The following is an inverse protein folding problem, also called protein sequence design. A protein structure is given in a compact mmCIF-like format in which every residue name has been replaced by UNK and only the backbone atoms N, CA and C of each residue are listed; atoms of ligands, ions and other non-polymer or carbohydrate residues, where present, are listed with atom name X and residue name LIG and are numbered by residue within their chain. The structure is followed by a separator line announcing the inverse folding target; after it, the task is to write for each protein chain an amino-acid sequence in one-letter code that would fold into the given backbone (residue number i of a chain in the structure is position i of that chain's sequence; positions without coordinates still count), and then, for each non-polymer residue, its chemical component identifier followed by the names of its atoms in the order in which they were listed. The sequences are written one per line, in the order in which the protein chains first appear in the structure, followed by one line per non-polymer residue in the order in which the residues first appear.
data_IF_652163147639
#
_entry.id   IF_652163147639
#
_cell.length_a   1.000
_cell.length_b   1.000
_cell.length_c   1.000
_cell.angle_alpha   90.00
_cell.angle_beta   90.00
_cell.angle_gamma   90.00
#
_symmetry.space_group_name_H-M   'P 1'
#
loop_
_entity.id
_entity.type
_entity.pdbx_description
1 polymer ?
#
# COMPACT_ATOMS: atom_id res chain seq x y z
N UNK A 1 11.08 15.98 -16.55
CA UNK A 1 9.85 15.01 -17.03
C UNK A 1 8.61 15.40 -16.13
N UNK A 2 7.40 15.23 -16.31
CA UNK A 2 6.33 15.29 -16.16
C UNK A 2 6.26 14.56 -14.71
N UNK A 3 5.96 14.56 -13.56
CA UNK A 3 5.59 13.94 -12.58
C UNK A 3 4.57 13.12 -12.26
N UNK A 4 4.26 12.17 -13.00
CA UNK A 4 3.42 11.01 -12.65
C UNK A 4 3.13 10.55 -11.24
N UNK A 5 2.25 11.17 -10.63
CA UNK A 5 0.83 10.82 -9.48
C UNK A 5 0.84 8.89 -9.65
N UNK A 6 1.05 8.41 -8.63
CA UNK A 6 1.17 6.45 -8.58
C UNK A 6 0.55 6.30 -7.52
N UNK A 7 -0.52 5.55 -7.64
CA UNK A 7 -0.98 4.83 -6.63
C UNK A 7 -0.74 3.49 -5.99
N UNK A 8 -0.50 3.18 -5.12
CA UNK A 8 0.49 1.93 -4.78
C UNK A 8 -0.58 1.54 -4.33
N UNK A 9 -1.86 0.42 -4.60
CA UNK A 9 -2.86 -0.18 -3.94
C UNK A 9 -1.93 -1.71 -3.18
N UNK A 10 -2.71 -1.93 -1.79
CA UNK A 10 -2.42 -3.17 -1.24
C UNK A 10 -3.92 -3.59 -0.30
N UNK A 11 -3.73 -4.94 -0.70
CA UNK A 11 -4.97 -6.04 -0.01
C UNK A 11 -4.76 -6.41 1.38
N UNK A 12 -4.75 -5.73 2.44
CA UNK A 12 -4.60 -7.08 3.73
C UNK A 12 -5.95 -8.10 4.02
N UNK A 13 -5.82 -9.62 4.02
CA UNK A 13 -6.90 -10.20 4.67
C UNK A 13 -6.01 -11.28 5.91
N UNK A 14 -6.15 -10.98 7.22
CA UNK A 14 -5.54 -11.54 8.44
C UNK A 14 -3.93 -11.79 7.85
N UNK A 15 -3.14 -10.77 7.44
CA UNK A 15 -2.09 -10.48 7.42
C UNK A 15 -1.06 -9.36 7.76
N UNK A 16 -1.69 -8.90 9.13
CA UNK A 16 -1.16 -7.42 8.96
C UNK A 16 0.61 -7.38 9.28
N UNK A 17 0.94 -8.63 9.54
CA UNK A 17 2.54 -9.33 9.77
C UNK A 17 3.68 -9.06 8.61
N UNK A 18 3.14 -9.08 7.33
CA UNK A 18 3.10 -8.97 5.90
C UNK A 18 2.96 -7.57 5.44
N UNK A 19 1.89 -7.07 5.78
CA UNK A 19 1.31 -5.74 5.12
C UNK A 19 2.32 -4.44 6.16
N UNK A 20 2.57 -5.29 7.39
CA UNK A 20 3.52 -3.81 8.08
C UNK A 20 4.72 -3.68 7.27
N UNK A 21 5.38 -4.94 7.42
CA UNK A 21 7.09 -5.41 6.70
C UNK A 21 6.86 -4.17 5.14
N UNK A 22 5.80 -4.82 4.57
CA UNK A 22 5.38 -4.45 3.17
C UNK A 22 5.62 -2.61 3.05
N UNK A 23 4.27 -2.16 4.07
CA UNK A 23 4.24 -0.50 4.22
C UNK A 23 5.74 -0.30 5.08
N UNK A 24 6.52 -0.73 5.67
CA UNK A 24 8.11 -0.44 5.98
C UNK A 24 8.67 0.14 4.55
N UNK A 25 8.63 -0.96 3.79
CA UNK A 25 9.66 -0.56 2.39
C UNK A 25 8.77 -0.08 1.12
N UNK A 26 7.58 0.14 1.19
CA UNK A 26 6.87 1.27 0.16
C UNK A 26 6.95 2.13 0.75
N UNK A 27 7.22 2.79 2.29
CA UNK A 27 7.38 4.05 2.43
C UNK A 27 9.08 4.88 2.26
N UNK A 28 9.54 3.99 2.38
CA UNK A 28 11.54 3.86 1.37
C UNK A 28 11.23 4.50 0.52
N UNK A 29 10.33 4.02 -0.84
CA UNK A 29 10.15 4.26 -2.15
C UNK A 29 10.88 5.91 -2.45
N UNK A 30 12.36 5.78 -3.28
CA UNK A 30 12.66 7.28 -4.09
C UNK A 30 11.62 7.79 -5.05
N UNK A 31 10.91 7.45 -4.57
CA UNK A 31 9.48 8.47 -6.16
C UNK A 31 9.34 9.95 -5.76
N UNK A 32 8.94 11.11 -6.22
CA UNK A 32 8.31 12.37 -5.89
C UNK A 32 6.92 12.08 -5.35
N UNK A 33 5.98 11.18 -6.34
CA UNK A 33 5.18 11.62 -5.94
C UNK A 33 3.87 10.31 -5.50
N UNK A 34 3.73 9.63 -4.85
CA UNK A 34 2.55 8.41 -4.40
C UNK A 34 1.91 8.52 -3.43
N UNK A 35 0.65 7.68 -3.64
CA UNK A 35 -0.01 8.05 -2.34
C UNK A 35 -0.50 5.90 -2.21
N UNK A 36 -0.44 5.95 -1.28
CA UNK A 36 -0.80 4.24 -0.47
C UNK A 36 -2.23 4.21 -0.29
N UNK A 37 -3.24 3.13 -1.27
CA UNK A 37 -3.80 2.60 -0.25
C UNK A 37 -4.00 1.32 -0.11
N UNK A 38 -4.69 1.15 1.39
CA UNK A 38 -4.25 -0.09 1.35
C UNK A 38 -5.70 -0.22 2.16
N UNK A 39 -6.24 -1.86 1.37
CA UNK A 39 -7.30 -2.29 2.16
C UNK A 39 -7.63 -3.40 2.98
N UNK A 40 -8.50 -2.88 4.05
CA UNK A 40 -8.69 -4.59 4.74
C UNK A 40 -9.62 -5.34 4.33
N UNK A 41 -9.60 -6.41 4.01
CA UNK A 41 -10.74 -6.90 3.24
C UNK A 41 -11.28 -7.52 4.14
N UNK A 42 -12.11 -7.04 5.51
CA UNK A 42 -12.57 -7.80 6.29
C UNK A 42 -12.11 -8.90 6.90
N UNK A 43 -10.79 -8.35 7.46
CA UNK A 43 -10.12 -9.36 8.61
C UNK A 43 -10.63 -9.50 10.10
N UNK A 44 -10.30 -10.61 10.74
CA UNK A 44 -10.98 -11.25 11.72
C UNK A 44 -9.90 -11.22 12.82
N UNK A 45 -8.48 -11.00 12.39
CA UNK A 45 -6.99 -11.05 13.20
C UNK A 45 -6.68 -10.13 14.17
N UNK A 46 -7.71 -8.84 13.96
CA UNK A 46 -7.31 -7.68 14.29
C UNK A 46 -6.52 -6.84 13.39
N UNK A 47 -6.07 -7.29 12.40
CA UNK A 47 -5.16 -6.43 11.58
C UNK A 47 -5.53 -5.02 11.34
N UNK A 48 -6.54 -4.27 11.19
CA UNK A 48 -6.41 -2.97 11.34
C UNK A 48 -5.96 -2.14 12.79
N UNK A 49 -6.38 -2.90 13.79
CA UNK A 49 -5.54 -2.57 15.21
C UNK A 49 -4.37 -2.65 15.21
N UNK A 50 -3.94 -3.52 14.69
CA UNK A 50 -2.31 -4.00 14.36
C UNK A 50 -1.13 -2.98 13.76
N UNK A 51 -1.84 -2.30 12.28
CA UNK A 51 -1.60 -1.35 11.72
C UNK A 51 -1.69 0.01 12.39
N UNK A 52 -2.51 -0.08 13.20
CA UNK A 52 -3.00 1.65 13.94
C UNK A 52 -1.72 1.81 15.22
N UNK A 53 -1.29 0.36 15.63
CA UNK A 53 -0.47 0.21 16.56
C UNK A 53 0.88 0.63 16.05
N UNK A 54 1.12 0.21 14.96
CA UNK A 54 2.58 0.50 13.92
C UNK A 54 3.04 2.07 13.49
N UNK A 55 2.14 2.59 13.34
CA UNK A 55 1.71 3.54 12.58
C UNK A 55 1.90 4.28 13.50
N UNK A 56 1.36 3.97 14.96
CA UNK A 56 1.72 5.29 16.28
C UNK A 56 3.07 4.80 17.45
N UNK A 57 3.76 4.30 16.19
CA UNK A 57 5.12 3.51 16.83
C UNK A 57 4.84 2.55 18.13
N UNK A 58 3.88 2.10 18.30
CA UNK A 58 3.70 1.17 19.72
C UNK A 58 3.72 -0.43 19.17
N UNK A 59 3.79 -0.56 18.21
CA UNK A 59 4.23 -1.73 17.06
C UNK A 59 6.02 -1.78 16.43
N UNK A 60 6.60 -2.81 16.26
CA UNK A 60 7.41 -2.38 15.60
C UNK A 60 6.83 -4.00 14.14
N UNK A 61 7.56 -3.26 12.99
CA UNK A 61 7.81 -4.25 12.28
C UNK A 61 8.31 -5.73 11.90
N UNK A 62 7.73 -6.76 12.05
CA UNK A 62 8.38 -8.24 11.63
C UNK A 62 9.66 -7.99 10.73
N UNK A 63 11.08 -8.33 10.67
CA UNK A 63 11.80 -8.22 9.38
C UNK A 63 12.41 -9.87 9.60
N UNK A 64 12.48 -9.75 8.17
CA UNK A 64 13.66 -11.13 7.54
C UNK A 64 15.13 -11.15 8.42
N UNK A 65 15.37 -12.62 8.63
CA UNK A 65 17.17 -12.58 8.74
C UNK A 65 17.57 -12.41 7.46
N UNK A 66 16.55 -12.44 6.16
CA UNK A 66 17.91 -12.52 4.54
C UNK A 66 18.10 -10.61 4.58
N UNK A 67 19.49 -10.61 4.68
CA UNK A 67 20.46 -8.81 4.35
C UNK A 67 20.26 -8.33 3.28
N UNK A 68 19.43 -8.95 2.20
CA UNK A 68 18.31 -8.01 1.00
C UNK A 68 17.19 -7.45 1.31
N UNK A 69 16.67 -8.48 2.22
CA UNK A 69 15.00 -7.81 2.47
C UNK A 69 15.05 -6.95 3.82
N UNK A 70 15.99 -7.41 4.85
CA UNK A 70 16.54 -6.20 5.83
C UNK A 70 16.86 -4.56 5.19
N UNK A 71 17.71 -4.77 4.24
CA UNK A 71 18.19 -3.33 3.44
C UNK A 71 16.76 -2.56 3.14
N UNK A 72 15.89 -3.43 2.81
CA UNK A 72 14.26 -2.65 2.08
C UNK A 72 13.62 -2.74 3.44
N UNK A 73 13.67 -2.47 4.38
CA UNK A 73 12.66 -2.45 5.35
C UNK A 73 13.33 -1.95 6.33
N UNK A 74 14.71 -1.65 7.12
CA UNK A 74 15.71 -1.21 8.26
C UNK A 74 16.50 -0.30 7.23
N UNK A 75 16.55 1.25 8.27
CA UNK A 75 15.85 1.77 9.71
C UNK A 75 14.16 1.49 8.87
N UNK A 76 13.84 1.38 10.32
CA UNK A 76 12.54 1.72 10.71
C UNK A 76 11.86 2.99 9.77
N UNK A 77 11.12 3.28 9.37
CA UNK A 77 10.27 4.82 8.96
C UNK A 77 10.19 5.36 10.39
N UNK A 78 10.32 6.68 10.32
CA UNK A 78 10.14 7.11 11.47
C UNK A 78 8.00 7.29 11.77
N UNK A 79 8.15 7.43 13.43
CA UNK A 79 6.49 7.19 13.47
C UNK A 79 6.47 8.44 14.39
N UNK A 80 5.62 9.05 14.85
CA UNK A 80 4.02 8.60 14.32
C UNK A 80 3.82 8.79 12.69
N UNK A 81 3.72 7.97 11.98
CA UNK A 81 2.80 8.03 10.30
C UNK A 81 1.33 8.38 10.47
N UNK A 82 0.68 9.42 9.75
CA UNK A 82 -0.22 9.45 9.54
C UNK A 82 -1.46 8.37 8.41
N UNK A 83 -2.70 7.73 9.24
CA UNK A 83 -3.30 6.83 8.14
C UNK A 83 -4.61 7.49 8.20
N UNK A 84 -5.57 8.42 7.31
CA UNK A 84 -6.69 8.15 7.06
C UNK A 84 -7.39 7.13 6.88
N UNK A 85 -8.08 6.65 7.54
CA UNK A 85 -9.31 5.87 7.58
C UNK A 85 -10.74 5.83 7.23
N UNK A 86 -11.58 4.87 6.43
CA UNK A 86 -13.10 4.56 5.78
C UNK A 86 -13.18 3.45 5.86
N UNK A 87 -14.52 3.78 6.48
CA UNK A 87 -15.21 2.27 5.61
C UNK A 87 -15.65 2.18 4.71
N UNK A 88 -15.52 0.79 3.56
CA UNK A 88 -16.66 0.80 2.27
C UNK A 88 -17.58 0.02 2.75
N UNK A 89 -18.80 0.48 2.39
CA UNK A 89 -20.10 -0.29 2.36
C UNK A 89 -20.10 -1.21 0.57
N UNK A 90 -20.15 -2.40 0.98
CA UNK A 90 -19.94 -2.91 -0.52
C UNK A 90 -21.53 -3.31 -1.22
N UNK A 91 -22.60 -3.34 -0.19
CA UNK A 91 -23.93 -2.80 -1.25
C UNK A 91 -24.20 -1.71 -1.32
N UNK A 92 -23.75 -0.76 -1.07
CA UNK A 92 -24.13 0.57 -1.59
C UNK A 92 -23.05 1.43 -2.57
N UNK A 93 -21.52 0.30 -2.35
CA UNK A 93 -20.38 0.86 -2.78
C UNK A 93 -20.03 2.70 -2.33
N UNK A 94 -20.04 2.73 -1.48
CA UNK A 94 -19.63 3.99 -0.82
C UNK A 94 -18.98 4.05 -0.33
N UNK A 95 -17.89 5.36 0.12
CA UNK A 95 -16.58 5.35 0.93
C UNK A 95 -17.22 6.86 2.12
N UNK A 96 -17.41 5.41 3.17
CA UNK A 96 -17.73 6.45 4.96
C UNK A 96 -16.93 6.66 5.68
N UNK A 97 -16.38 8.19 5.86
CA UNK A 97 -15.46 8.34 6.54
C UNK A 97 -16.26 7.99 8.57
N UNK A 98 -15.16 7.21 9.02
CA UNK A 98 -15.36 7.17 10.47
C UNK A 98 -15.20 8.39 11.09
N UNK A 99 -16.67 9.13 11.71
CA UNK A 99 -17.35 10.05 12.29
C UNK A 99 -15.74 10.54 13.43
N UNK A 100 -14.77 9.98 13.83
CA UNK A 100 -14.19 10.28 14.76
C UNK A 100 -12.83 10.68 14.06
N UNK A 101 -12.16 10.37 12.82
CA UNK A 101 -11.11 11.04 12.25
C UNK A 101 -11.49 12.37 11.17
N UNK A 102 -10.84 13.00 11.70
CA UNK A 102 -11.05 14.38 10.46
C UNK A 102 -10.52 13.76 9.19
N UNK A 103 -11.40 14.79 8.23
CA UNK A 103 -10.72 15.03 6.92
C UNK A 103 -9.52 15.86 7.00
N UNK A 104 -8.31 14.79 6.69
CA UNK A 104 -6.98 15.66 6.36
C UNK A 104 -6.62 15.55 4.94
N UNK A 105 -6.87 16.25 4.25
CA UNK A 105 -6.32 16.17 2.82
C UNK A 105 -4.83 15.80 2.23
N UNK A 106 -4.01 15.58 3.63
CA UNK A 106 -2.12 15.09 3.06
C UNK A 106 -1.74 14.14 3.48
N UNK A 107 -2.80 12.71 4.22
CA UNK A 107 -1.75 12.17 4.42
C UNK A 107 -1.59 10.57 3.26
N UNK A 108 -0.19 10.47 3.16
CA UNK A 108 0.62 9.54 2.36
C UNK A 108 -0.51 8.13 2.25
N UNK A 109 -1.16 7.81 3.62
CA UNK A 109 -1.99 6.18 3.54
C UNK A 109 -3.52 6.95 3.67
N UNK A 110 -4.07 6.09 2.96
CA UNK A 110 -5.34 5.86 3.32
C UNK A 110 -5.83 4.43 3.40
N UNK A 111 -6.39 4.13 4.95
CA UNK A 111 -6.60 2.66 5.01
C UNK A 111 -8.23 2.43 4.88
N UNK A 112 -8.48 1.75 4.07
CA UNK A 112 -10.09 1.30 3.74
C UNK A 112 -10.79 0.04 3.89
N UNK A 113 -11.36 0.16 5.57
CA UNK A 113 -11.93 -1.16 5.96
C UNK A 113 -13.27 -1.82 5.40
N UNK A 114 -13.18 -3.25 4.31
CA UNK A 114 -14.34 -3.48 3.67
C UNK A 114 -15.21 -3.92 4.37
N UNK A 115 -16.09 -3.76 4.69
CA UNK A 115 -17.37 -4.31 5.76
C UNK A 115 -17.69 -5.94 5.10
N UNK A 116 -17.28 -6.55 3.95
CA UNK A 116 -17.18 -7.92 3.67
C UNK A 116 -15.85 -8.17 2.99
N UNK A 117 -15.28 -9.64 3.24
CA UNK A 117 -13.93 -9.80 2.40
C UNK A 117 -14.64 -10.22 0.82
N UNK A 118 -14.35 -9.74 -0.11
CA UNK A 118 -14.49 -9.49 -1.53
C UNK A 118 -14.06 -10.61 -2.47
N UNK A 119 -12.34 -10.97 -1.42
CA UNK A 119 -11.78 -11.61 -2.48
C UNK A 119 -10.68 -10.62 -2.78
N UNK A 120 -9.39 -11.25 -3.75
CA UNK A 120 -8.25 -10.43 -4.37
C UNK A 120 -8.80 -9.20 -5.50
N UNK A 121 -10.10 -10.05 -6.07
CA UNK A 121 -9.95 -8.64 -6.98
C UNK A 121 -10.96 -7.26 -6.97
N UNK A 122 -11.70 -8.00 -6.04
CA UNK A 122 -12.83 -7.28 -5.37
C UNK A 122 -12.01 -5.92 -4.30
N UNK A 123 -11.34 -6.74 -3.83
CA UNK A 123 -10.48 -5.84 -2.57
C UNK A 123 -9.57 -5.06 -3.44
N UNK A 124 -8.64 -5.51 -4.54
CA UNK A 124 -8.36 -4.69 -5.32
C UNK A 124 -8.95 -3.24 -5.83
N UNK A 125 -10.09 -3.55 -6.42
CA UNK A 125 -10.94 -3.00 -7.46
C UNK A 125 -11.65 -1.70 -6.59
N UNK A 126 -11.62 -1.70 -4.95
CA UNK A 126 -12.16 -1.10 -4.19
C UNK A 126 -11.02 0.14 -4.23
N UNK A 127 -9.76 -0.07 -4.01
CA UNK A 127 -8.94 0.79 -3.89
C UNK A 127 -8.60 1.28 -5.25
N UNK A 128 -8.91 0.88 -6.17
CA UNK A 128 -8.98 1.45 -7.69
C UNK A 128 -9.84 2.52 -7.49
N UNK A 129 -11.39 1.95 -7.61
CA UNK A 129 -12.35 3.01 -7.44
C UNK A 129 -11.92 4.39 -6.64
N UNK A 130 -11.62 3.77 -5.05
CA UNK A 130 -11.29 5.35 -4.39
C UNK A 130 -10.37 6.28 -5.31
N UNK A 131 -9.49 5.53 -5.74
CA UNK A 131 -8.13 6.22 -6.41
C UNK A 131 -8.77 6.93 -7.09
N UNK A 132 -9.47 6.29 -8.46
CA UNK A 132 -9.98 7.18 -9.57
C UNK A 132 -11.20 8.23 -9.02
N UNK A 133 -11.34 8.17 -7.69
CA UNK A 133 -12.64 9.12 -7.64
C UNK A 133 -12.03 10.07 -7.26
N UNK A 134 -11.00 10.04 -6.26
CA UNK A 134 -10.45 10.91 -4.71
C UNK A 134 -9.19 11.61 -5.29
N UNK A 135 -8.22 10.62 -5.52
CA UNK A 135 -7.06 10.68 -6.44
C UNK A 135 -6.73 11.20 -7.84
N UNK A 136 -5.48 11.81 -8.31
CA UNK A 136 -4.87 12.13 -9.29
C UNK A 136 -4.22 11.58 -10.12
N UNK A 137 -4.26 9.84 -9.59
CA UNK A 137 -3.31 9.32 -9.92
C UNK A 137 -3.04 8.92 -11.59
N UNK A 138 -1.89 8.81 -12.23
CA UNK A 138 -2.03 8.51 -13.79
C UNK A 138 -1.30 7.09 -13.77
N UNK A 139 -1.09 6.71 -12.97
CA UNK A 139 -0.83 4.84 -12.63
C UNK A 139 -1.13 4.14 -11.91
N UNK A 140 -1.80 3.64 -11.76
CA UNK A 140 -1.42 1.58 -10.45
C UNK A 140 -0.45 0.95 -10.55
N UNK A 141 0.24 0.55 -9.15
CA UNK A 141 0.87 -0.20 -8.57
C UNK A 141 0.40 -1.09 -7.70
N UNK A 142 0.00 -2.14 -8.34
CA UNK A 142 -0.89 -3.46 -7.46
C UNK A 142 -0.26 -4.26 -6.87
N UNK A 143 0.36 -4.56 -5.42
CA UNK A 143 0.99 -5.41 -4.80
C UNK A 143 0.09 -5.71 -4.30
N UNK A 144 0.80 -7.64 -3.36
CA UNK A 144 0.44 -8.00 -2.56
C UNK A 144 1.05 -7.55 -1.08
N UNK A 145 0.35 -8.08 0.06
CA UNK A 145 1.06 -7.39 0.63
C UNK A 145 1.69 -8.20 1.84
N UNK A 146 2.35 -9.46 0.99
CA UNK A 146 3.57 -10.47 1.52
C UNK A 146 4.90 -9.78 0.22
N UNK A 147 4.84 -8.67 0.01
CA UNK A 147 5.92 -8.24 -0.85
C UNK A 147 6.81 -7.03 0.21
N UNK A 148 8.49 -7.30 -0.35
CA UNK A 148 8.69 -6.16 0.07
C UNK A 148 9.30 -5.28 -1.32
N UNK A 149 9.92 -4.31 -0.74
CA UNK A 149 9.70 -3.80 -2.40
C UNK A 149 11.53 -2.81 -2.40
N UNK A 150 12.22 -2.62 -3.19
CA UNK A 150 13.56 -2.29 -3.40
C UNK A 150 13.03 -0.72 -3.87
N UNK A 151 13.58 0.17 -2.82
CA UNK A 151 13.53 1.74 -2.94
C UNK A 151 13.54 2.28 -4.92
N UNK A 152 14.42 1.64 -5.42
CA UNK A 152 14.33 2.03 -6.50
C UNK A 152 13.42 1.34 -7.71
N UNK A 153 12.38 0.07 -6.96
CA UNK A 153 11.73 -0.35 -8.13
C UNK A 153 10.50 0.42 -9.18
N UNK A 154 10.25 1.27 -8.26
CA UNK A 154 8.78 2.22 -8.44
C UNK A 154 9.79 2.98 -9.77
N UNK A 155 10.66 3.69 -9.17
CA UNK A 155 11.65 4.44 -10.61
C UNK A 155 11.57 3.59 -11.51
N UNK A 156 12.16 2.41 -11.47
CA UNK A 156 12.61 1.82 -12.63
C UNK A 156 11.33 1.45 -13.67
N UNK A 157 10.34 0.86 -12.64
CA UNK A 157 9.14 0.99 -13.77
C UNK A 157 8.73 1.92 -14.36
N UNK A 158 8.39 3.13 -13.75
CA UNK A 158 8.36 4.22 -14.73
C UNK A 158 8.79 4.43 -16.20
N UNK A 159 10.10 4.41 -15.50
CA UNK A 159 11.11 4.44 -16.42
C UNK A 159 10.95 3.64 -17.80
N UNK A 160 10.69 2.38 -17.58
CA UNK A 160 10.04 1.19 -18.72
C UNK A 160 9.18 1.84 -19.32
N UNK A 161 8.29 2.13 -18.30
CA UNK A 161 6.94 2.72 -19.27
C UNK A 161 7.00 3.92 -20.27
N UNK A 162 7.87 4.72 -19.51
CA UNK A 162 7.91 5.83 -20.42
C UNK A 162 8.38 5.53 -21.63
N UNK A 163 9.65 5.03 -21.86
CA UNK A 163 10.16 4.52 -22.88
C UNK A 163 9.23 3.48 -24.38
N UNK A 164 8.16 2.98 -23.69
CA UNK A 164 6.64 2.89 -25.12
C UNK A 164 5.85 3.47 -24.41
N UNK A 165 5.75 4.17 -26.29
CA UNK A 165 4.21 4.54 -26.31
C UNK A 165 3.08 3.91 -26.41
N UNK A 166 3.14 2.29 -26.21
CA UNK A 166 2.21 1.43 -26.89
C UNK A 166 1.88 0.10 -24.99
N UNK A 167 2.83 0.38 -24.25
CA UNK A 167 2.52 -0.18 -23.13
C UNK A 167 1.29 0.12 -22.01
N UNK A 168 0.22 -0.87 -21.47
CA UNK A 168 -0.57 -0.58 -21.05
C UNK A 168 -0.20 -0.88 -19.46
N UNK A 169 0.67 -1.88 -19.22
CA UNK A 169 0.69 -2.35 -18.17
C UNK A 169 2.24 -2.68 -18.44
N UNK A 170 3.08 -2.46 -17.18
CA UNK A 170 4.37 -3.40 -17.18
C UNK A 170 4.91 -3.73 -15.16
N UNK A 171 5.14 -5.24 -15.23
CA UNK A 171 5.80 -6.11 -14.30
C UNK A 171 6.78 -5.64 -13.70
N UNK A 172 6.81 -5.81 -12.29
CA UNK A 172 8.12 -5.98 -11.62
C UNK A 172 9.02 -7.17 -11.56
N UNK A 173 10.10 -7.45 -11.48
CA UNK A 173 10.74 -8.70 -11.31
C UNK A 173 10.32 -9.09 -9.79
N UNK A 174 10.14 -10.21 -9.62
CA UNK A 174 9.74 -10.60 -8.60
C UNK A 174 11.01 -11.85 -8.33
N UNK A 175 11.34 -11.53 -6.88
CA UNK A 175 12.53 -12.42 -6.52
C UNK A 175 11.93 -13.19 -5.39
N UNK A 176 12.39 -14.22 -5.25
CA UNK A 176 11.76 -15.36 -3.69
C UNK A 176 12.07 -14.65 -3.01
N UNK A 177 11.21 -13.82 -1.57
CA UNK A 177 11.70 -13.49 -0.43
C UNK A 177 12.41 -14.45 0.39
N UNK A 178 12.58 -15.13 0.55
CA UNK A 178 13.79 -16.33 1.12
C UNK A 178 15.06 -16.60 0.92
N UNK A 179 15.14 -16.51 -1.10
CA UNK A 179 16.26 -16.57 -1.67
C UNK A 179 16.23 -15.22 -2.62
N UNK A 180 16.10 -14.48 -2.26
CA UNK A 180 16.43 -13.37 -3.21
C UNK A 180 17.74 -13.27 -3.92
N UNK A 181 17.73 -13.84 -5.20
CA UNK A 181 18.62 -13.95 -6.14
C UNK A 181 18.55 -13.90 -7.68
#
# INVERSE_FOLDING_TARGET
MSESNISIIILNYNGWKDTIECLESVLKIKYPTYSIILVDNNSTDNSVEKIHKWASGKLNAHVSNNETIKKCVLPYIDKPIKINCLDYLSNTEEFVYNQKIQKINNSQIVLIHSDKNLGYAGGNNIALKYSLKYKSADYFWILNNDVVVDPDALSALKKKLHNSTHDGMCGSTLLFYHNPK
#
